data_IF_754083727364
#
_entry.id   IF_754083727364
#
_cell.length_a   1.000
_cell.length_b   1.000
_cell.length_c   1.000
_cell.angle_alpha   90.00
_cell.angle_beta   90.00
_cell.angle_gamma   90.00
#
_symmetry.space_group_name_H-M   'P 1'
#
loop_
_entity.id
_entity.type
_entity.pdbx_description
1 polymer ?
#
# COMPACT_ATOMS: atom_id res chain seq x y z
N UNK A 1 -17.69 -22.49 -0.94
CA UNK A 1 -17.62 -21.30 -0.46
C UNK A 1 -16.98 -21.03 1.07
N UNK A 2 -16.41 -19.72 1.61
CA UNK A 2 -15.56 -19.43 2.79
C UNK A 2 -16.74 -19.16 3.06
N UNK A 3 -16.74 -19.53 4.91
CA UNK A 3 -16.83 -18.71 5.96
C UNK A 3 -17.17 -17.49 5.95
N UNK A 4 -16.32 -16.28 5.43
CA UNK A 4 -16.44 -15.47 5.52
C UNK A 4 -16.87 -14.71 4.40
N UNK A 5 -17.03 -15.55 2.96
CA UNK A 5 -17.80 -14.74 1.67
C UNK A 5 -19.28 -15.44 2.48
N UNK A 6 -19.71 -16.06 3.26
CA UNK A 6 -21.08 -16.64 3.45
C UNK A 6 -21.78 -15.71 4.32
N UNK A 7 -20.96 -15.51 5.54
CA UNK A 7 -21.43 -14.23 6.39
C UNK A 7 -21.64 -12.58 5.54
N UNK A 8 -20.41 -12.55 4.83
CA UNK A 8 -20.88 -11.29 3.91
C UNK A 8 -21.83 -11.29 3.12
N UNK A 9 -22.33 -12.11 2.41
CA UNK A 9 -23.66 -12.33 1.75
C UNK A 9 -24.40 -12.47 2.74
N UNK A 10 -24.73 -12.98 3.81
CA UNK A 10 -25.95 -12.70 4.54
C UNK A 10 -26.37 -11.15 5.39
N UNK A 11 -25.33 -11.07 5.51
CA UNK A 11 -25.50 -9.19 6.36
C UNK A 11 -25.11 -8.24 5.00
N UNK A 12 -24.77 -7.98 4.88
CA UNK A 12 -23.60 -6.82 3.83
C UNK A 12 -25.40 -6.73 2.58
N UNK A 13 -26.48 -6.69 2.83
CA UNK A 13 -27.38 -6.53 1.94
C UNK A 13 -28.06 -5.34 1.21
N UNK A 14 -27.52 -4.25 1.70
CA UNK A 14 -27.60 -2.59 1.80
C UNK A 14 -27.10 -1.61 1.77
N UNK A 15 -27.07 -0.47 1.10
CA UNK A 15 -25.99 0.46 0.98
C UNK A 15 -24.34 -0.24 0.52
N UNK A 16 -23.55 0.61 1.01
CA UNK A 16 -22.43 0.33 0.94
C UNK A 16 -21.49 -0.65 1.05
N UNK A 17 -22.33 -1.68 2.17
CA UNK A 17 -22.05 -2.92 2.20
C UNK A 17 -22.58 -3.73 1.27
N UNK A 18 -23.56 -3.87 0.41
CA UNK A 18 -23.90 -4.45 -1.11
C UNK A 18 -23.23 -4.46 -2.13
N UNK A 19 -22.86 -2.96 -1.73
CA UNK A 19 -21.30 -2.60 -2.80
C UNK A 19 -20.25 -3.72 -3.07
N UNK A 20 -19.80 -3.87 -1.57
CA UNK A 20 -19.01 -4.63 -1.58
C UNK A 20 -19.16 -6.33 -2.39
N UNK A 21 -19.88 -6.51 -1.77
CA UNK A 21 -20.65 -7.87 -2.62
C UNK A 21 -20.85 -7.91 -3.80
N UNK A 22 -21.13 -6.92 -4.56
CA UNK A 22 -21.98 -6.90 -6.00
C UNK A 22 -20.35 -6.66 -6.83
N UNK A 23 -19.09 -5.43 -6.08
CA UNK A 23 -17.89 -5.47 -6.82
C UNK A 23 -16.97 -6.89 -6.40
N UNK A 24 -17.19 -7.63 -5.67
CA UNK A 24 -16.57 -9.06 -5.21
C UNK A 24 -17.05 -10.00 -6.42
N UNK A 25 -18.40 -10.22 -6.31
CA UNK A 25 -19.20 -10.96 -7.61
C UNK A 25 -19.23 -10.75 -9.09
N UNK A 26 -19.15 -9.09 -9.20
CA UNK A 26 -18.55 -8.66 -10.40
C UNK A 26 -17.43 -8.85 -10.73
N UNK A 27 -16.24 -9.15 -9.89
CA UNK A 27 -14.64 -9.50 -10.09
C UNK A 27 -14.29 -10.67 -10.36
N UNK A 28 -15.15 -11.86 -9.56
CA UNK A 28 -15.26 -13.35 -9.99
C UNK A 28 -15.89 -13.09 -11.00
N UNK A 29 -17.02 -12.45 -11.57
CA UNK A 29 -17.44 -13.08 -12.99
C UNK A 29 -16.57 -12.71 -14.25
N UNK A 30 -15.92 -11.01 -14.19
CA UNK A 30 -14.62 -10.80 -15.11
C UNK A 30 -13.70 -12.09 -15.11
N UNK A 31 -13.43 -12.65 -14.10
CA UNK A 31 -12.08 -13.83 -14.39
C UNK A 31 -12.37 -14.85 -14.50
N UNK A 32 -13.87 -15.39 -14.69
CA UNK A 32 -14.39 -16.61 -15.11
C UNK A 32 -14.50 -16.35 -16.58
N UNK A 33 -14.50 -15.21 -17.32
CA UNK A 33 -14.84 -14.88 -18.36
C UNK A 33 -13.65 -14.38 -19.37
N UNK A 34 -12.44 -14.78 -18.65
CA UNK A 34 -11.49 -14.39 -19.07
C UNK A 34 -10.81 -13.33 -19.03
N UNK A 35 -11.51 -12.13 -18.39
CA UNK A 35 -11.00 -10.85 -18.35
C UNK A 35 -9.94 -10.34 -17.54
N UNK A 36 -9.25 -9.11 -18.10
CA UNK A 36 -7.65 -8.86 -17.23
C UNK A 36 -8.08 -7.84 -16.57
N UNK A 37 -7.88 -7.88 -15.58
CA UNK A 37 -8.04 -6.64 -14.30
C UNK A 37 -7.20 -5.66 -14.32
N UNK A 38 -7.37 -4.63 -14.59
CA UNK A 38 -6.22 -2.93 -14.23
C UNK A 38 -6.87 -2.19 -13.22
N UNK A 39 -6.00 -2.28 -12.15
CA UNK A 39 -6.27 -1.48 -10.50
C UNK A 39 -5.82 -0.31 -10.55
N UNK A 40 -6.27 0.73 -10.35
CA UNK A 40 -5.75 1.89 -10.07
C UNK A 40 -5.87 2.25 -8.74
N UNK A 41 -4.45 2.87 -7.75
CA UNK A 41 -4.58 2.71 -6.37
C UNK A 41 -4.16 3.96 -5.88
N UNK A 42 -5.19 4.79 -4.86
CA UNK A 42 -4.96 6.01 -4.05
C UNK A 42 -2.99 5.68 -3.54
N UNK A 43 -2.57 7.36 -3.40
CA UNK A 43 -1.68 7.22 -2.71
C UNK A 43 -0.90 6.41 -1.23
N UNK A 44 -2.23 6.31 -0.25
CA UNK A 44 -1.56 6.01 1.02
C UNK A 44 -1.64 4.10 1.30
N UNK A 45 -2.53 3.57 -0.21
CA UNK A 45 -2.68 1.95 -0.34
C UNK A 45 -1.30 1.06 1.02
N UNK A 46 -0.36 1.60 0.28
CA UNK A 46 0.66 0.68 0.38
C UNK A 46 0.98 0.92 1.65
N UNK A 47 1.12 2.29 2.80
CA UNK A 47 1.16 2.10 3.79
C UNK A 47 -0.14 1.78 4.92
N UNK A 48 -1.26 1.28 4.12
CA UNK A 48 -2.58 0.81 4.34
C UNK A 48 -2.20 -0.58 4.68
N UNK A 49 -1.13 -1.39 4.13
CA UNK A 49 -0.31 -2.74 4.05
C UNK A 49 -1.49 -3.83 2.88
N UNK A 50 -1.81 -2.61 1.76
CA UNK A 50 -2.81 -3.65 0.64
C UNK A 50 -2.26 -4.32 -0.34
N UNK A 51 -0.63 -4.29 0.17
CA UNK A 51 0.48 -5.01 -0.27
C UNK A 51 0.23 -6.70 0.04
N UNK A 52 -0.45 -7.04 1.26
CA UNK A 52 -0.28 -8.26 1.37
C UNK A 52 -1.19 -8.90 0.99
N UNK A 53 -2.70 -8.55 0.33
CA UNK A 53 -3.86 -9.51 -0.15
C UNK A 53 -3.37 -9.69 -1.48
N UNK A 54 -2.79 -7.83 -2.45
CA UNK A 54 -2.50 -7.56 -3.78
C UNK A 54 -1.69 -8.55 -4.44
N UNK A 55 -0.29 -8.64 -3.79
CA UNK A 55 0.54 -9.35 -4.17
C UNK A 55 0.81 -10.44 -4.40
N UNK A 56 -0.61 -11.15 -3.62
CA UNK A 56 -0.98 -12.66 -3.63
C UNK A 56 -2.00 -12.57 -4.36
N UNK A 57 -2.85 -11.48 -5.03
CA UNK A 57 -3.61 -11.42 -6.38
C UNK A 57 -2.49 -11.16 -7.74
N UNK A 58 -1.51 -10.65 -7.71
CA UNK A 58 -0.43 -10.41 -8.97
C UNK A 58 -0.31 -11.87 -9.00
N UNK A 59 0.03 -12.56 -8.20
CA UNK A 59 1.19 -13.79 -8.01
C UNK A 59 -0.15 -15.12 -8.45
N UNK A 60 -1.50 -14.91 -8.80
CA UNK A 60 -2.16 -15.81 -9.02
C UNK A 60 -2.91 -15.22 -10.64
N UNK A 61 -1.93 -14.46 -11.02
CA UNK A 61 -2.43 -13.51 -12.50
C UNK A 61 -4.54 -13.44 -12.41
N UNK A 62 -4.59 -12.43 -10.94
CA UNK A 62 -5.81 -11.86 -10.77
C UNK A 62 -5.77 -10.50 -11.26
N UNK A 63 -4.94 -10.01 -11.00
CA UNK A 63 -4.28 -8.53 -11.32
C UNK A 63 -3.37 -8.55 -12.54
N UNK A 64 -3.61 -7.83 -13.52
CA UNK A 64 -2.80 -7.99 -15.12
C UNK A 64 -2.64 -6.55 -15.28
N UNK A 65 -2.66 -5.04 -14.19
CA UNK A 65 -1.60 -3.72 -14.77
C UNK A 65 -2.61 -3.24 -13.09
N UNK A 66 -1.33 -2.52 -12.67
CA UNK A 66 -1.32 -1.05 -12.39
C UNK A 66 -1.26 0.30 -12.37
N UNK A 67 -1.88 1.03 -12.00
CA UNK A 67 -1.52 2.40 -12.17
C UNK A 67 -1.74 2.83 -10.87
N UNK A 68 -0.35 3.11 -9.62
CA UNK A 68 -0.29 4.00 -8.96
C UNK A 68 0.61 5.20 -8.88
N UNK A 69 0.39 5.76 -7.29
CA UNK A 69 1.42 7.03 -7.76
C UNK A 69 2.48 6.69 -7.13
N UNK A 70 4.30 7.31 -7.38
CA UNK A 70 5.06 6.88 -6.74
C UNK A 70 5.26 6.53 -5.37
N UNK A 71 4.90 7.53 -4.51
CA UNK A 71 4.76 6.66 -2.89
C UNK A 71 4.27 5.69 -3.02
N UNK A 72 3.56 4.56 -3.34
CA UNK A 72 2.80 3.26 -2.75
C UNK A 72 4.23 2.50 -3.64
N UNK A 73 4.92 2.61 -4.05
CA UNK A 73 6.42 1.91 -4.97
C UNK A 73 7.22 1.90 -3.95
N UNK A 74 7.60 3.64 -3.45
CA UNK A 74 8.19 3.54 -2.26
C UNK A 74 8.32 3.50 -1.24
N UNK A 75 6.42 3.64 -0.66
CA UNK A 75 6.33 2.93 0.60
C UNK A 75 6.54 1.50 0.91
N UNK A 76 5.85 0.93 -0.02
CA UNK A 76 5.76 -0.61 -0.02
C UNK A 76 7.62 -1.21 0.44
N UNK A 77 8.64 0.00 -0.49
CA UNK A 77 10.09 -0.41 -0.23
C UNK A 77 10.30 -0.69 1.07
N UNK A 78 9.32 0.83 1.68
CA UNK A 78 9.94 0.98 2.97
C UNK A 78 9.67 0.15 4.21
N UNK A 79 8.17 -0.27 3.59
CA UNK A 79 7.78 -1.15 4.55
C UNK A 79 8.75 -2.10 4.71
N UNK A 80 9.27 -2.76 3.73
CA UNK A 80 10.13 -4.08 3.69
C UNK A 80 11.10 -4.10 4.46
N UNK A 81 12.03 -2.86 4.91
CA UNK A 81 13.71 -2.78 5.36
C UNK A 81 12.62 -2.16 6.59
N UNK A 82 11.56 -1.58 6.69
CA UNK A 82 11.94 -0.71 8.51
C UNK A 82 10.15 -1.12 8.90
N UNK A 83 9.78 -2.06 8.66
CA UNK A 83 8.54 -2.37 9.27
C UNK A 83 8.25 -2.42 10.52
N UNK A 84 9.29 -3.36 11.44
CA UNK A 84 9.37 -3.43 12.73
C UNK A 84 9.12 -2.10 13.58
N UNK A 85 9.62 -1.18 12.76
CA UNK A 85 9.73 0.46 13.55
C UNK A 85 8.94 1.29 13.16
N UNK A 86 7.72 1.06 12.62
CA UNK A 86 6.48 1.36 12.64
C UNK A 86 5.67 1.51 13.59
N UNK A 87 5.42 3.25 14.24
CA UNK A 87 4.62 3.74 14.70
C UNK A 87 2.91 4.05 14.45
N UNK A 88 2.12 3.18 15.32
CA UNK A 88 0.50 3.69 15.11
C UNK A 88 0.15 4.93 16.31
N UNK A 89 -0.39 6.13 15.55
CA UNK A 89 -1.21 7.05 16.80
C UNK A 89 -2.85 6.75 16.74
N UNK A 90 -2.91 6.45 17.60
CA UNK A 90 -4.83 6.22 18.03
C UNK A 90 -5.28 7.43 17.84
N UNK A 91 -5.17 8.89 17.90
CA UNK A 91 -5.68 9.97 17.85
C UNK A 91 -5.36 10.98 17.03
N UNK A 92 -4.59 10.68 15.48
CA UNK A 92 -3.96 11.10 14.68
C UNK A 92 -4.30 12.57 14.29
N UNK A 93 -5.91 12.37 14.75
CA UNK A 93 -6.75 13.64 14.29
C UNK A 93 -6.80 14.95 15.28
N UNK A 94 -6.41 14.78 16.51
CA UNK A 94 -6.47 15.57 17.82
C UNK A 94 -5.44 15.91 18.29
N UNK A 95 -3.93 15.73 17.82
CA UNK A 95 -2.70 16.04 17.97
C UNK A 95 -2.63 17.91 17.99
N UNK A 96 -1.79 17.63 19.12
CA UNK A 96 -1.92 19.15 19.23
C UNK A 96 -0.45 19.62 18.86
N UNK A 97 -0.20 20.86 18.62
CA UNK A 97 0.65 21.30 18.19
C UNK A 97 1.97 20.70 18.55
N UNK A 98 2.31 20.37 19.91
CA UNK A 98 3.12 20.08 20.51
C UNK A 98 4.04 18.35 20.36
N UNK A 99 2.52 17.47 20.04
CA UNK A 99 2.59 16.26 19.58
C UNK A 99 3.18 16.27 18.12
N UNK A 100 2.96 17.13 17.56
CA UNK A 100 3.42 17.19 16.03
C UNK A 100 5.00 17.22 16.47
N UNK A 101 5.57 18.61 17.05
CA UNK A 101 6.96 19.03 17.34
C UNK A 101 7.46 17.35 17.81
N UNK A 102 7.07 16.69 18.94
CA UNK A 102 7.53 15.32 19.66
C UNK A 102 8.13 14.74 18.13
N UNK A 103 6.79 14.53 17.53
CA UNK A 103 7.20 13.41 16.17
C UNK A 103 8.37 13.71 15.27
N UNK A 104 8.20 15.37 14.87
CA UNK A 104 9.26 15.86 14.25
C UNK A 104 10.64 15.55 15.08
N UNK A 105 10.48 16.10 16.26
CA UNK A 105 12.09 16.03 16.87
C UNK A 105 12.42 14.23 16.74
N UNK A 106 11.33 13.59 16.99
CA UNK A 106 11.95 11.93 16.74
C UNK A 106 11.93 11.51 14.78
N UNK A 107 11.97 12.58 13.68
CA UNK A 107 12.28 12.17 12.94
C UNK A 107 10.72 11.16 12.15
N UNK A 108 9.76 11.47 12.89
CA UNK A 108 8.58 10.35 12.59
C UNK A 108 7.75 10.97 11.36
N UNK A 109 8.01 10.64 9.84
CA UNK A 109 7.15 11.31 9.66
C UNK A 109 5.42 10.26 9.49
N UNK A 110 4.58 11.21 9.16
CA UNK A 110 3.58 10.91 9.47
C UNK A 110 2.32 10.77 7.87
N UNK A 111 1.79 9.67 8.24
CA UNK A 111 0.67 9.43 7.05
C UNK A 111 -0.49 8.85 7.53
N UNK A 112 -1.20 9.37 7.76
CA UNK A 112 -2.80 9.40 8.56
C UNK A 112 -2.20 9.04 10.22
N UNK A 113 -2.60 7.68 10.61
CA UNK A 113 -2.63 7.13 11.98
C UNK A 113 -1.23 6.01 12.06
N UNK A 114 -0.39 6.04 10.91
CA UNK A 114 0.75 5.36 10.98
C UNK A 114 2.26 6.51 10.52
N UNK A 115 3.15 6.30 11.40
CA UNK A 115 3.81 6.93 11.28
C UNK A 115 5.80 6.04 11.05
N UNK A 116 6.11 6.57 10.09
CA UNK A 116 7.33 5.91 9.65
C UNK A 116 8.95 7.32 9.98
N UNK A 117 9.57 5.67 10.24
CA UNK A 117 10.76 6.78 10.92
C UNK A 117 11.97 6.69 9.92
N UNK A 118 12.51 8.28 9.79
CA UNK A 118 13.07 8.24 8.36
C UNK A 118 14.74 7.52 8.35
N UNK A 119 14.72 7.53 9.69
CA UNK A 119 16.69 6.44 9.30
C UNK A 119 16.21 5.03 9.05
N UNK A 120 15.57 4.28 9.93
CA UNK A 120 15.27 2.96 9.13
C UNK A 120 14.67 2.76 7.96
N UNK A 121 14.02 3.54 7.62
CA UNK A 121 12.89 3.35 6.36
C UNK A 121 14.17 4.00 5.07
N UNK A 122 13.70 5.67 5.15
CA UNK A 122 14.58 6.38 4.01
C UNK A 122 16.02 5.98 3.57
N UNK A 123 16.65 6.54 4.98
CA UNK A 123 18.13 6.80 4.79
C UNK A 123 18.96 5.11 4.54
N UNK A 124 17.77 3.81 5.05
CA UNK A 124 18.70 2.69 4.61
C UNK A 124 18.33 2.28 3.21
N UNK A 125 17.68 2.96 2.62
CA UNK A 125 17.15 2.52 0.90
C UNK A 125 17.91 3.81 0.29
N UNK A 126 18.00 4.67 0.68
CA UNK A 126 18.76 5.94 0.14
C UNK A 126 19.93 5.80 -0.83
N UNK A 127 20.79 4.87 -0.20
CA UNK A 127 22.18 4.82 -0.45
C UNK A 127 22.26 3.45 -2.11
N UNK A 128 21.20 2.38 -1.71
CA UNK A 128 21.28 1.44 -2.47
C UNK A 128 20.24 1.97 -3.72
N UNK A 129 19.04 2.86 -3.84
CA UNK A 129 18.34 3.23 -4.91
C UNK A 129 19.42 4.44 -5.80
N UNK A 130 20.40 5.16 -5.06
CA UNK A 130 21.45 5.76 -5.52
C UNK A 130 22.39 5.27 -6.66
N UNK A 131 23.04 4.32 -5.87
CA UNK A 131 23.95 3.34 -6.39
C UNK A 131 23.64 2.75 -7.84
N UNK A 132 22.01 2.10 -7.86
CA UNK A 132 21.44 1.64 -9.12
C UNK A 132 21.32 2.77 -10.05
N UNK A 133 20.63 4.27 -9.64
CA UNK A 133 20.50 5.21 -10.40
C UNK A 133 21.86 5.70 -11.16
N UNK A 134 22.82 5.83 -10.34
CA UNK A 134 24.11 6.29 -11.07
C UNK A 134 24.61 5.52 -12.06
N UNK A 135 24.52 3.69 -11.71
CA UNK A 135 24.89 3.01 -12.76
C UNK A 135 23.88 2.65 -13.53
N UNK A 136 22.72 2.74 -13.91
CA UNK A 136 21.65 3.36 -15.12
C UNK A 136 21.99 4.52 -15.92
N UNK A 137 22.06 4.92 -15.32
CA UNK A 137 22.76 6.85 -15.83
C UNK A 137 24.36 6.41 -16.71
N UNK A 138 24.88 5.49 -16.37
CA UNK A 138 26.40 5.15 -16.68
C UNK A 138 26.02 4.40 -17.67
N UNK A 139 25.32 3.27 -17.91
CA UNK A 139 25.09 2.28 -18.86
C UNK A 139 25.05 3.04 -20.02
N UNK A 140 23.84 3.93 -19.51
CA UNK A 140 22.96 4.69 -20.73
C UNK A 140 23.63 5.50 -21.46
N UNK A 141 24.67 6.16 -20.96
CA UNK A 141 26.12 6.73 -21.96
C UNK A 141 26.96 6.16 -22.41
N UNK A 142 27.20 5.06 -22.19
CA UNK A 142 28.28 3.92 -22.96
C UNK A 142 27.24 3.09 -23.99
N UNK A 143 26.33 3.31 -24.60
CA UNK A 143 25.52 2.92 -25.51
C UNK A 143 24.89 4.11 -26.10
#
# INVERSE_FOLDING_TARGET
>A
MSTVSSFIKLHYRHFNAAALVDAAEGYNKLLRGGGRMFLTLGGAMSTAELGISLAEMIRRDKVHGICCTGANLEEDVFNLVAHNFYERVPHYRDLTPADEAALLSRHMNRVTDTCIPEAEAMRRIEHVVLEEWINCCRKHRSS
#
